data_IF_792523856901
#
_entry.id   IF_792523856901
#
_cell.length_a   1.000
_cell.length_b   1.000
_cell.length_c   1.000
_cell.angle_alpha   90.00
_cell.angle_beta   90.00
_cell.angle_gamma   90.00
#
_symmetry.space_group_name_H-M   'P 1'
#
loop_
_entity.id
_entity.type
_entity.pdbx_description
1 polymer ?
#
# COMPACT_ATOMS: atom_id res chain seq x y z
N UNK A 1 -2.38 -32.08 28.92
CA UNK A 1 -1.01 -32.42 29.75
C UNK A 1 -1.08 -33.31 30.78
N UNK A 2 -0.22 -34.78 30.47
CA UNK A 2 -0.42 -35.85 31.37
C UNK A 2 0.06 -35.96 33.02
N UNK A 3 0.97 -35.04 33.37
CA UNK A 3 1.77 -34.90 34.56
C UNK A 3 1.55 -34.37 35.46
N UNK A 4 -0.08 -33.51 34.97
CA UNK A 4 -0.92 -32.59 36.15
C UNK A 4 -2.33 -32.40 36.12
N UNK A 5 -3.01 -33.85 35.18
CA UNK A 5 -4.31 -33.81 34.89
C UNK A 5 -5.08 -33.95 36.40
N UNK A 6 -4.43 -35.05 36.86
CA UNK A 6 -5.08 -35.10 38.42
C UNK A 6 -4.52 -33.93 40.14
N UNK A 7 -4.15 -32.60 39.29
CA UNK A 7 -3.50 -31.54 40.06
C UNK A 7 -5.22 -31.15 40.59
N UNK A 8 -5.21 -30.79 41.71
CA UNK A 8 -6.53 -29.86 42.41
C UNK A 8 -6.05 -28.69 42.30
N UNK A 9 -5.02 -28.36 41.80
CA UNK A 9 -4.29 -26.65 41.25
C UNK A 9 -4.44 -26.58 39.61
N UNK A 10 -4.73 -27.62 38.77
CA UNK A 10 -4.98 -27.70 37.10
C UNK A 10 -5.32 -26.36 36.62
N UNK A 11 -6.09 -25.83 37.52
CA UNK A 11 -6.72 -24.75 36.52
C UNK A 11 -5.74 -23.31 36.96
N UNK A 12 -5.36 -23.70 37.88
CA UNK A 12 -3.93 -22.36 37.91
C UNK A 12 -3.17 -22.92 37.13
N UNK A 13 -2.54 -23.87 37.18
CA UNK A 13 -1.23 -24.09 36.46
C UNK A 13 -1.20 -23.59 35.05
N UNK A 14 -2.18 -23.91 34.06
CA UNK A 14 -3.50 -23.93 33.07
C UNK A 14 -3.17 -22.52 32.64
N UNK A 15 -4.09 -21.47 33.86
CA UNK A 15 -4.32 -20.24 34.05
C UNK A 15 -2.57 -19.14 33.81
N UNK A 16 -1.49 -20.20 34.70
CA UNK A 16 -0.27 -19.12 34.74
C UNK A 16 0.68 -19.79 33.45
N UNK A 17 0.34 -20.68 32.59
CA UNK A 17 1.05 -21.12 31.25
C UNK A 17 0.36 -20.44 30.28
N UNK A 18 -0.61 -19.89 30.32
CA UNK A 18 -1.92 -18.96 29.32
C UNK A 18 -0.50 -17.43 29.53
N UNK A 19 -0.63 -17.05 30.52
CA UNK A 19 -0.32 -15.72 31.03
C UNK A 19 1.17 -15.84 30.25
N UNK A 20 2.31 -16.64 30.94
CA UNK A 20 3.35 -16.68 30.08
C UNK A 20 3.42 -16.45 28.87
N UNK A 21 2.49 -17.65 28.23
CA UNK A 21 2.37 -17.56 26.24
C UNK A 21 2.20 -16.06 26.13
N UNK A 22 1.26 -15.63 26.81
CA UNK A 22 0.49 -13.93 26.16
C UNK A 22 1.75 -12.89 26.46
N UNK A 23 2.73 -12.95 27.63
CA UNK A 23 3.37 -12.17 27.79
C UNK A 23 4.75 -12.11 26.70
N UNK A 24 4.69 -13.23 26.48
CA UNK A 24 5.94 -13.71 25.36
C UNK A 24 5.37 -13.32 24.10
N UNK A 25 4.44 -13.56 23.74
CA UNK A 25 3.54 -13.27 22.41
C UNK A 25 3.12 -11.46 22.10
N UNK A 26 3.24 -10.80 23.34
CA UNK A 26 3.27 -9.52 23.32
C UNK A 26 4.43 -8.94 23.19
N UNK A 27 5.33 -9.22 23.50
CA UNK A 27 6.72 -8.92 23.29
C UNK A 27 7.41 -9.31 21.82
N UNK A 28 6.78 -10.79 21.51
CA UNK A 28 7.37 -10.40 20.36
C UNK A 28 6.03 -10.04 19.19
N UNK A 29 5.24 -9.39 19.05
CA UNK A 29 4.40 -8.61 18.24
C UNK A 29 4.94 -7.07 18.49
N UNK A 30 5.48 -6.36 19.64
CA UNK A 30 6.34 -5.42 19.48
C UNK A 30 7.23 -5.34 18.59
N UNK A 31 8.25 -6.50 19.00
CA UNK A 31 9.20 -6.39 17.77
C UNK A 31 9.19 -6.55 17.30
N UNK A 32 8.46 -7.09 16.05
CA UNK A 32 7.77 -7.31 14.31
C UNK A 32 7.09 -5.76 13.97
N UNK A 33 5.92 -5.26 15.23
CA UNK A 33 5.61 -3.83 14.74
C UNK A 33 6.17 -3.08 14.83
N UNK A 34 7.97 -2.96 15.65
CA UNK A 34 8.72 -1.72 15.39
C UNK A 34 9.76 -2.24 14.14
N UNK A 35 10.14 -3.58 13.63
CA UNK A 35 10.92 -3.72 12.52
C UNK A 35 9.61 -3.42 11.04
N UNK A 36 8.52 -3.80 11.22
CA UNK A 36 7.90 -2.77 9.84
C UNK A 36 7.82 -1.84 10.01
N UNK A 37 7.93 -1.08 11.01
CA UNK A 37 7.89 1.07 10.87
C UNK A 37 9.00 1.36 10.51
N UNK A 38 10.26 0.41 10.84
CA UNK A 38 11.77 0.94 10.46
C UNK A 38 11.59 0.46 8.63
N UNK A 39 11.03 -0.50 8.67
CA UNK A 39 11.01 -0.35 6.73
C UNK A 39 9.94 0.67 6.31
N UNK A 40 8.94 0.93 6.83
CA UNK A 40 7.78 1.74 6.72
C UNK A 40 8.73 3.50 6.05
N UNK A 41 9.74 3.46 7.32
CA UNK A 41 10.24 4.88 7.62
C UNK A 41 11.68 4.83 6.30
N UNK A 42 11.94 3.46 6.43
CA UNK A 42 12.80 3.52 4.93
C UNK A 42 12.53 3.62 3.44
N UNK A 43 11.62 3.46 3.13
CA UNK A 43 10.75 3.43 2.19
C UNK A 43 10.57 5.25 1.76
N UNK A 44 9.81 5.57 3.55
CA UNK A 44 9.00 6.97 3.03
C UNK A 44 10.39 7.75 2.94
N UNK A 45 11.78 7.60 3.37
CA UNK A 45 12.88 8.45 3.15
C UNK A 45 13.07 8.01 1.62
N UNK A 46 13.63 6.83 1.16
CA UNK A 46 13.46 6.95 -0.09
C UNK A 46 12.51 7.62 -1.29
N UNK A 47 11.16 7.75 -0.77
CA UNK A 47 10.36 8.46 -1.97
C UNK A 47 10.49 10.10 -1.33
N UNK A 48 10.53 10.50 0.10
CA UNK A 48 11.03 12.24 -0.06
C UNK A 48 12.36 12.89 -0.55
N UNK A 49 13.21 11.52 -0.71
CA UNK A 49 14.43 11.87 -1.08
C UNK A 49 14.51 12.09 -2.78
N UNK A 50 13.26 11.05 -3.51
CA UNK A 50 14.01 10.74 -4.76
C UNK A 50 12.77 11.26 -5.75
N UNK A 51 11.38 11.58 -5.16
CA UNK A 51 9.82 12.09 -5.89
C UNK A 51 10.04 13.56 -5.81
N UNK A 52 10.15 13.69 -6.74
CA UNK A 52 10.06 15.55 -7.28
C UNK A 52 8.57 15.41 -7.77
N UNK A 53 7.73 16.89 -7.54
CA UNK A 53 6.90 17.65 -7.99
C UNK A 53 6.21 17.28 -9.29
N UNK A 54 7.79 17.44 -10.31
CA UNK A 54 7.84 17.44 -11.89
C UNK A 54 7.79 16.09 -12.04
N UNK A 55 7.64 15.13 -11.58
CA UNK A 55 7.21 13.85 -11.83
C UNK A 55 5.62 13.25 -12.23
N UNK A 56 5.31 14.13 -11.63
CA UNK A 56 3.85 14.31 -12.15
C UNK A 56 3.28 15.22 -12.24
N UNK A 57 3.53 16.51 -12.63
CA UNK A 57 3.68 18.04 -13.09
C UNK A 57 4.83 18.21 -13.40
N UNK A 58 5.28 17.89 -14.53
CA UNK A 58 6.72 18.47 -15.47
C UNK A 58 6.22 19.92 -16.17
N UNK A 59 6.82 20.27 -16.38
CA UNK A 59 6.49 22.00 -17.50
C UNK A 59 6.53 21.57 -19.05
N UNK A 60 6.86 20.65 -19.66
CA UNK A 60 7.43 20.49 -20.86
C UNK A 60 6.69 18.91 -21.23
N UNK A 61 5.47 19.09 -21.46
CA UNK A 61 4.89 17.21 -21.36
C UNK A 61 4.89 17.09 -22.67
N UNK A 62 6.03 17.39 -23.96
CA UNK A 62 6.08 17.01 -24.84
C UNK A 62 7.08 15.95 -24.76
N UNK A 63 7.84 16.29 -24.02
CA UNK A 63 9.77 15.15 -23.80
C UNK A 63 9.46 14.28 -22.60
N UNK A 64 8.19 14.24 -22.32
CA UNK A 64 8.26 12.66 -20.79
C UNK A 64 8.00 11.45 -21.64
N UNK A 65 9.19 10.90 -21.14
CA UNK A 65 9.21 9.53 -21.33
C UNK A 65 8.14 8.79 -20.27
N UNK A 66 7.15 8.10 -20.82
CA UNK A 66 6.16 7.44 -20.24
C UNK A 66 7.25 6.06 -18.95
N UNK A 67 7.01 6.10 -18.39
CA UNK A 67 7.81 5.06 -17.46
C UNK A 67 7.83 5.34 -15.78
N UNK A 68 8.05 4.11 -14.55
CA UNK A 68 7.87 4.39 -13.70
C UNK A 68 9.33 5.30 -13.34
N UNK A 69 8.90 6.24 -12.28
CA UNK A 69 9.97 7.07 -11.42
C UNK A 69 11.07 5.78 -10.92
N UNK A 70 12.54 6.88 -10.51
CA UNK A 70 13.00 6.73 -9.88
C UNK A 70 13.53 6.00 -8.83
N UNK A 71 11.95 7.01 -7.91
CA UNK A 71 11.71 6.52 -6.59
C UNK A 71 10.82 5.15 -6.77
N UNK A 72 10.18 4.88 -7.61
CA UNK A 72 9.41 3.60 -7.88
C UNK A 72 10.25 2.56 -7.33
N UNK A 73 11.39 2.66 -8.13
CA UNK A 73 12.72 1.64 -8.84
C UNK A 73 13.20 0.95 -7.57
N UNK A 74 13.76 2.50 -6.77
CA UNK A 74 14.29 2.30 -5.64
C UNK A 74 13.04 1.35 -4.68
N UNK A 75 12.13 2.07 -4.50
CA UNK A 75 11.34 1.50 -3.34
C UNK A 75 10.94 -0.04 -3.54
N UNK A 76 10.48 -0.27 -5.02
CA UNK A 76 10.30 -1.63 -5.27
C UNK A 76 11.52 -2.66 -5.14
N UNK A 77 12.97 -2.23 -5.09
CA UNK A 77 14.23 -3.18 -5.16
C UNK A 77 14.40 -2.73 -3.57
N UNK A 78 14.04 -2.35 -3.16
CA UNK A 78 14.15 -2.05 -0.68
C UNK A 78 13.59 -3.34 -0.66
N UNK A 79 11.63 -3.22 -0.87
CA UNK A 79 10.75 -3.81 -0.96
C UNK A 79 10.93 -5.86 -0.98
N UNK A 80 11.69 -5.60 -2.18
CA UNK A 80 11.64 -7.23 -2.48
C UNK A 80 12.85 -8.35 -1.94
N UNK A 81 13.80 -7.19 -1.54
CA UNK A 81 15.06 -7.60 -0.15
C UNK A 81 14.76 -7.83 0.87
N UNK A 82 13.61 -7.25 1.21
CA UNK A 82 12.91 -7.05 2.76
C UNK A 82 12.07 -8.03 2.53
N UNK A 83 10.90 -8.60 1.67
CA UNK A 83 10.69 -10.00 1.70
C UNK A 83 11.13 -10.76 1.30
N UNK A 84 11.79 -10.90 0.32
CA UNK A 84 12.97 -12.49 0.42
C UNK A 84 13.80 -12.31 2.08
N UNK A 85 14.25 -11.47 2.79
CA UNK A 85 14.63 -12.00 3.92
C UNK A 85 13.53 -12.19 5.32
N UNK A 86 12.77 -11.66 4.77
CA UNK A 86 11.18 -12.28 5.48
C UNK A 86 10.72 -13.66 5.64
N UNK A 87 10.87 -14.13 4.47
CA UNK A 87 10.28 -15.62 4.05
C UNK A 87 11.74 -16.75 4.43
N UNK A 88 13.23 -16.28 4.82
CA UNK A 88 14.01 -17.11 4.70
C UNK A 88 13.82 -16.65 6.47
N UNK A 89 13.14 -16.20 6.78
CA UNK A 89 13.67 -15.94 8.57
C UNK A 89 12.65 -16.43 9.25
N UNK A 90 11.50 -16.96 8.87
CA UNK A 90 10.42 -17.09 9.73
C UNK A 90 9.19 -18.48 8.90
N UNK A 91 8.62 -18.98 9.54
CA UNK A 91 7.95 -20.27 9.34
C UNK A 91 6.45 -19.98 9.25
N UNK A 92 5.90 -21.14 8.40
CA UNK A 92 4.47 -21.47 8.29
C UNK A 92 3.74 -20.53 8.34
N UNK A 93 2.77 -20.05 9.01
CA UNK A 93 1.88 -18.96 9.05
C UNK A 93 2.01 -17.80 9.51
N UNK A 94 3.54 -17.32 10.41
CA UNK A 94 3.84 -16.42 11.11
C UNK A 94 4.54 -15.45 9.73
N UNK A 95 5.35 -16.05 8.61
CA UNK A 95 5.30 -14.98 7.80
C UNK A 95 4.21 -14.54 7.00
N UNK A 96 3.57 -15.45 6.76
CA UNK A 96 1.97 -14.73 5.83
C UNK A 96 1.41 -13.78 6.65
N UNK A 97 0.88 -13.95 8.18
CA UNK A 97 0.83 -12.73 8.94
C UNK A 97 1.62 -11.52 8.59
N UNK A 98 3.15 -11.67 8.56
CA UNK A 98 4.07 -10.80 8.38
C UNK A 98 4.02 -9.97 7.80
N UNK A 99 4.19 -10.80 6.53
CA UNK A 99 3.70 -10.32 4.85
C UNK A 99 3.01 -9.46 4.48
N UNK A 100 1.41 -9.80 4.84
CA UNK A 100 0.14 -8.90 4.77
C UNK A 100 0.24 -7.67 5.45
N UNK A 101 0.82 -7.65 6.79
CA UNK A 101 0.75 -6.89 7.63
C UNK A 101 1.76 -5.42 7.13
N UNK A 102 2.94 -6.07 6.67
CA UNK A 102 3.98 -5.47 5.79
C UNK A 102 3.55 -4.60 4.49
N UNK A 103 2.46 -6.06 3.96
CA UNK A 103 1.62 -5.46 1.98
C UNK A 103 0.45 -3.88 2.52
N UNK A 104 -0.21 -4.33 3.71
CA UNK A 104 -0.61 -3.51 4.09
C UNK A 104 -0.43 -2.09 4.45
N UNK A 105 1.06 -2.05 5.36
CA UNK A 105 1.10 -0.42 5.22
C UNK A 105 2.02 -0.36 4.46
N UNK A 106 2.62 -0.54 3.45
CA UNK A 106 3.00 -0.43 2.27
C UNK A 106 1.85 0.13 1.29
N UNK A 107 0.89 -0.36 0.74
CA UNK A 107 0.00 0.22 0.65
C UNK A 107 -0.63 1.24 0.59
N UNK A 108 -0.56 1.54 1.92
CA UNK A 108 -1.20 2.95 2.05
C UNK A 108 0.02 3.78 2.38
N UNK A 109 1.02 3.55 2.58
CA UNK A 109 2.15 4.88 2.44
C UNK A 109 2.79 5.03 1.14
N UNK A 110 1.82 4.05 0.08
CA UNK A 110 2.26 4.33 -1.45
C UNK A 110 0.56 5.15 -1.67
N UNK A 111 -0.76 4.76 -0.95
CA UNK A 111 -1.63 5.87 -1.08
C UNK A 111 -1.65 7.28 -1.13
N UNK A 112 -0.73 7.48 0.52
CA UNK A 112 -0.82 8.78 1.19
C UNK A 112 0.43 9.47 0.69
N UNK A 113 1.55 8.80 -0.22
CA UNK A 113 2.23 9.32 -1.02
C UNK A 113 1.91 9.94 -2.88
N UNK A 114 0.53 9.24 -2.83
CA UNK A 114 -0.12 10.07 -4.17
C UNK A 114 -0.50 11.03 -4.06
N UNK A 115 -1.12 11.35 -2.61
CA UNK A 115 -2.33 12.70 -2.46
C UNK A 115 -1.54 13.41 -2.27
N UNK A 116 0.12 13.71 -2.18
CA UNK A 116 0.62 14.81 -2.03
C UNK A 116 0.94 15.50 -3.50
N UNK A 117 0.77 15.16 -4.30
CA UNK A 117 0.74 15.73 -5.37
C UNK A 117 -0.34 16.41 -6.07
N UNK A 118 -0.19 16.90 -7.56
CA UNK A 118 -0.83 17.18 -8.45
C UNK A 118 -0.63 16.53 -9.83
N UNK A 119 -1.48 16.24 -10.74
CA UNK A 119 -0.80 15.57 -12.00
C UNK A 119 -1.45 16.15 -12.67
N UNK A 120 -0.39 16.11 -14.22
CA UNK A 120 -1.44 16.78 -14.96
C UNK A 120 -1.92 15.17 -15.95
N UNK A 121 -1.82 15.38 -17.36
CA UNK A 121 -2.73 14.22 -17.89
C UNK A 121 -1.05 13.16 -18.06
N UNK A 122 0.04 13.44 -18.21
CA UNK A 122 1.24 13.02 -18.70
C UNK A 122 1.71 12.11 -17.34
N UNK A 123 1.69 13.43 -16.20
CA UNK A 123 1.96 12.80 -14.81
C UNK A 123 1.51 11.55 -14.38
N UNK A 124 -0.07 11.31 -14.62
CA UNK A 124 -1.07 10.37 -14.18
C UNK A 124 -0.58 9.13 -14.92
N UNK A 125 -0.21 9.26 -16.51
CA UNK A 125 0.46 8.00 -16.45
C UNK A 125 1.73 7.69 -16.34
N UNK A 126 2.63 8.17 -15.89
CA UNK A 126 3.68 7.97 -15.32
C UNK A 126 2.84 7.54 -14.04
N UNK A 127 2.32 7.56 -12.74
CA UNK A 127 1.72 7.46 -11.33
C UNK A 127 0.84 5.95 -11.90
N UNK A 128 0.24 5.80 -12.96
CA UNK A 128 -0.35 4.62 -13.25
C UNK A 128 1.15 3.24 -13.68
N UNK A 129 1.87 3.95 -14.42
CA UNK A 129 3.04 3.07 -14.68
C UNK A 129 3.91 2.39 -12.93
N UNK A 130 3.87 3.43 -12.16
CA UNK A 130 4.53 3.46 -10.71
C UNK A 130 3.62 2.65 -9.91
N UNK A 131 2.03 3.12 -9.91
CA UNK A 131 1.09 1.62 -9.32
C UNK A 131 1.14 0.42 -9.94
N UNK A 132 1.15 0.00 -10.81
CA UNK A 132 2.02 -1.03 -12.01
C UNK A 132 3.20 -2.13 -11.30
N UNK A 133 3.73 -0.93 -11.06
CA UNK A 133 5.72 -1.74 -10.65
C UNK A 133 5.44 -2.24 -9.30
N UNK A 134 4.99 -1.24 -8.19
CA UNK A 134 3.95 -1.55 -7.00
C UNK A 134 3.69 -2.81 -6.80
N UNK A 135 2.36 -2.91 -7.61
CA UNK A 135 1.26 -3.64 -7.36
C UNK A 135 2.16 -5.69 -8.34
N UNK A 136 3.16 -5.20 -9.20
CA UNK A 136 4.27 -6.79 -9.49
C UNK A 136 4.57 -6.84 -8.37
N UNK A 137 4.91 -6.16 -7.80
CA UNK A 137 6.15 -6.31 -6.58
C UNK A 137 5.27 -6.53 -5.63
N UNK A 138 4.27 -5.92 -5.04
CA UNK A 138 2.94 -6.66 -4.15
C UNK A 138 2.48 -7.97 -4.60
N UNK A 139 2.83 -8.79 -5.46
CA UNK A 139 2.02 -9.83 -6.15
C UNK A 139 3.48 -10.85 -5.39
N UNK A 140 4.57 -10.53 -5.37
CA UNK A 140 5.59 -11.25 -5.13
C UNK A 140 5.16 -12.01 -3.45
N UNK A 141 4.38 -10.78 -2.93
CA UNK A 141 4.49 -11.48 -1.42
C UNK A 141 3.45 -12.59 -1.11
N UNK A 142 2.94 -13.01 -2.17
CA UNK A 142 1.62 -13.93 -2.31
C UNK A 142 0.43 -13.86 -1.26
N UNK A 143 0.10 -12.71 -1.06
CA UNK A 143 -1.13 -12.22 -0.06
C UNK A 143 -1.97 -12.47 -0.77
N UNK A 144 -2.74 -12.59 -1.25
CA UNK A 144 -4.36 -11.96 -2.11
C UNK A 144 -4.94 -10.94 -1.50
N UNK A 145 -4.90 -10.53 -0.08
CA UNK A 145 -5.76 -8.97 -0.04
C UNK A 145 -4.44 -7.85 -0.11
N UNK A 146 -3.06 -7.92 -0.09
CA UNK A 146 -2.05 -7.29 -0.71
C UNK A 146 -2.18 -7.06 -2.22
N UNK A 147 -2.48 -8.11 -2.86
CA UNK A 147 -2.48 -7.66 -4.34
C UNK A 147 -3.81 -6.83 -5.02
N UNK A 148 -5.12 -7.22 -4.39
CA UNK A 148 -5.93 -6.76 -4.16
C UNK A 148 -6.48 -5.17 -3.78
N UNK A 149 -5.54 -4.62 -2.56
CA UNK A 149 -5.07 -3.67 -2.48
C UNK A 149 -4.74 -2.90 -3.49
N UNK A 150 -3.62 -3.17 -4.03
CA UNK A 150 -2.65 -2.62 -5.32
C UNK A 150 -3.74 -2.72 -6.73
N UNK A 151 -4.75 -3.47 -6.61
CA UNK A 151 -5.35 -3.74 -8.08
C UNK A 151 -6.44 -2.26 -7.68
N UNK A 152 -7.08 -2.03 -7.04
CA UNK A 152 -7.91 -1.08 -6.89
C UNK A 152 -6.83 0.26 -6.25
N UNK A 153 -5.70 0.09 -6.20
CA UNK A 153 -5.47 2.09 -6.14
C UNK A 153 -4.55 2.06 -7.37
N UNK A 154 -4.37 0.71 -8.91
CA UNK A 154 -4.43 0.68 -9.78
C UNK A 154 -5.35 1.22 -10.65
N UNK A 155 -6.63 0.97 -10.24
CA UNK A 155 -7.93 1.30 -10.72
C UNK A 155 -8.17 2.61 -10.62
N UNK A 156 -7.89 3.13 -9.35
CA UNK A 156 -8.07 4.93 -8.95
C UNK A 156 -7.18 5.69 -9.70
N UNK A 157 -5.62 5.31 -9.91
CA UNK A 157 -4.67 6.07 -11.00
C UNK A 157 -5.67 6.23 -12.31
N UNK A 158 -5.90 5.65 -13.20
CA UNK A 158 -6.74 5.90 -14.36
C UNK A 158 -7.89 7.50 -13.90
N UNK A 159 -8.72 6.88 -12.80
CA UNK A 159 -8.57 8.71 -12.23
C UNK A 159 -8.52 9.71 -12.92
N UNK A 160 -7.24 9.33 -12.90
CA UNK A 160 -6.12 10.55 -13.19
C UNK A 160 -6.10 11.05 -14.24
N UNK A 161 -6.05 10.18 -15.56
CA UNK A 161 -5.85 10.26 -17.23
C UNK A 161 -7.24 10.31 -17.72
N UNK A 162 -7.94 9.93 -17.65
CA UNK A 162 -9.36 9.77 -18.08
C UNK A 162 -10.11 10.83 -18.23
N UNK A 163 -10.35 11.05 -19.68
CA UNK A 163 -11.42 12.39 -20.31
C UNK A 163 -12.19 12.97 -19.14
N UNK A 164 -12.61 13.71 -18.70
CA UNK A 164 -13.35 14.30 -17.86
C UNK A 164 -15.06 13.85 -18.40
N UNK A 165 -15.58 13.59 -19.21
CA UNK A 165 -16.78 12.78 -19.83
C UNK A 165 -17.15 11.41 -19.29
N UNK A 166 -15.74 10.83 -19.24
CA UNK A 166 -15.99 9.29 -19.35
C UNK A 166 -15.72 8.99 -17.87
N UNK A 167 -15.83 10.25 -16.75
CA UNK A 167 -14.85 10.03 -15.81
C UNK A 167 -16.27 9.33 -14.77
N UNK A 168 -17.56 9.41 -15.01
CA UNK A 168 -18.60 8.93 -13.91
C UNK A 168 -18.78 7.60 -14.61
N UNK A 169 -18.18 6.95 -15.57
CA UNK A 169 -18.36 5.68 -16.03
C UNK A 169 -17.35 4.82 -15.33
N UNK A 170 -15.77 5.17 -15.27
CA UNK A 170 -14.81 4.57 -14.80
C UNK A 170 -15.33 4.93 -12.96
N UNK A 171 -15.35 5.60 -12.44
CA UNK A 171 -15.93 5.66 -11.23
C UNK A 171 -16.82 4.80 -10.83
N UNK A 172 -17.93 4.43 -12.31
CA UNK A 172 -19.00 3.06 -11.66
C UNK A 172 -18.70 1.70 -12.23
N UNK A 173 -17.38 1.56 -12.70
CA UNK A 173 -16.43 0.42 -12.91
C UNK A 173 -17.00 -0.67 -12.01
N UNK A 174 -16.63 -1.62 -11.50
CA UNK A 174 -16.50 -2.77 -11.02
C UNK A 174 -15.24 -2.66 -9.53
N UNK A 175 -14.36 -2.49 -10.30
CA UNK A 175 -13.10 -1.97 -9.66
C UNK A 175 -13.13 -0.83 -8.64
N UNK A 176 -14.11 0.17 -8.95
CA UNK A 176 -14.30 1.06 -8.34
C UNK A 176 -15.51 1.37 -7.30
N UNK A 177 -16.36 0.62 -8.17
CA UNK A 177 -17.81 0.85 -7.63
C UNK A 177 -18.43 0.38 -5.96
N UNK A 178 -17.43 -0.35 -5.22
CA UNK A 178 -17.53 -0.55 -3.81
C UNK A 178 -16.58 0.45 -3.19
N UNK A 179 -15.95 1.22 -3.49
CA UNK A 179 -14.92 2.27 -3.04
C UNK A 179 -15.99 3.41 -2.41
N UNK A 180 -16.03 4.09 -1.23
CA UNK A 180 -16.68 5.78 -0.76
C UNK A 180 -16.56 6.57 -2.14
N UNK A 181 -17.25 7.02 -2.28
CA UNK A 181 -17.72 8.35 -3.36
C UNK A 181 -16.53 9.68 -3.11
N UNK A 182 -16.48 9.45 -1.49
CA UNK A 182 -15.03 10.34 -1.21
C UNK A 182 -13.54 10.22 -1.01
N UNK A 183 -13.44 8.53 -1.66
CA UNK A 183 -12.17 8.47 -1.83
C UNK A 183 -12.25 8.85 -3.44
N UNK A 184 -12.90 8.10 -3.84
CA UNK A 184 -13.05 8.49 -5.90
C UNK A 184 -12.53 10.44 -5.92
N UNK A 185 -13.60 10.88 -5.04
CA UNK A 185 -13.49 12.32 -5.76
C UNK A 185 -12.43 12.83 -4.66
N UNK A 186 -12.21 12.54 -3.49
CA UNK A 186 -10.44 12.86 -3.27
C UNK A 186 -9.20 12.38 -4.04
N UNK A 187 -9.46 11.85 -4.97
CA UNK A 187 -8.37 11.40 -6.23
C UNK A 187 -8.65 12.45 -6.84
N UNK A 188 -9.61 12.29 -7.53
CA UNK A 188 -10.40 13.31 -8.82
C UNK A 188 -9.41 15.08 -8.98
N UNK A 189 -9.66 14.91 -7.43
CA UNK A 189 -9.35 15.94 -6.68
C UNK A 189 -7.26 16.58 -6.89
N UNK A 190 -6.75 15.14 -7.40
CA UNK A 190 -4.98 15.45 -7.43
C UNK A 190 -4.91 16.30 -9.13
N UNK A 191 -5.60 16.08 -9.87
CA UNK A 191 -5.90 16.49 -11.30
C UNK A 191 -5.57 18.00 -11.24
N UNK A 192 -4.74 18.58 -12.40
CA UNK A 192 -3.82 19.84 -12.48
C UNK A 192 -5.37 20.03 -12.84
N UNK A 193 -6.14 19.63 -13.69
CA UNK A 193 -7.16 19.99 -14.46
C UNK A 193 -8.61 20.01 -13.52
N UNK A 194 -8.43 19.49 -12.28
CA UNK A 194 -9.58 19.62 -11.74
C UNK A 194 -10.75 21.07 -11.62
N UNK A 195 -9.98 22.19 -11.62
CA UNK A 195 -11.09 23.53 -11.55
C UNK A 195 -11.47 23.92 -12.80
N UNK A 196 -10.39 23.98 -13.58
CA UNK A 196 -10.61 24.36 -15.30
C UNK A 196 -12.04 23.17 -15.88
N UNK A 197 -11.61 22.11 -15.51
CA UNK A 197 -13.13 21.16 -16.29
C UNK A 197 -13.81 20.67 -15.62
N UNK A 198 -14.24 21.56 -14.52
CA UNK A 198 -15.04 21.88 -13.47
C UNK A 198 -15.41 20.32 -12.90
N UNK A 199 -14.45 19.79 -12.51
CA UNK A 199 -14.78 18.03 -12.21
C UNK A 199 -15.49 17.89 -11.28
N UNK A 200 -15.85 18.93 -10.35
CA UNK A 200 -16.51 18.33 -8.85
C UNK A 200 -18.03 18.13 -9.14
N UNK A 201 -18.89 18.24 -10.47
CA UNK A 201 -20.18 18.01 -10.91
C UNK A 201 -20.59 16.92 -11.13
N UNK A 202 -19.00 16.24 -11.18
CA UNK A 202 -19.66 14.36 -11.31
C UNK A 202 -19.52 13.83 -9.88
N UNK A 203 -19.36 14.62 -8.76
CA UNK A 203 -19.12 14.12 -7.03
C UNK A 203 -20.56 14.86 -6.46
N UNK A 204 -21.29 15.66 -7.07
CA UNK A 204 -22.21 16.45 -6.47
C UNK A 204 -23.65 15.37 -6.22
#
# INVERSE_FOLDING_TARGET
>A
VPLISSSPKLSECLQKKKEIIEQMEMKLDTGIDRTLNCMMGQMKHILAAEQKKTDFKPEDENNVLIQYTNACVKVCAYVRKQVEKIKNSMDGKNVDTVLMELGVRFHRLIYEHLQQYSYSCMGGMLAICDVAEYRKCAKDFKIPLVLQLFDTLHALCNLLVVAPDNLKQVCSGEQLANLDKNILHSFVQLRADYRSARLARHFS
#
